data_IF_614467817047
#
_entry.id   IF_614467817047
#
_cell.length_a   1.000
_cell.length_b   1.000
_cell.length_c   1.000
_cell.angle_alpha   90.00
_cell.angle_beta   90.00
_cell.angle_gamma   90.00
#
_symmetry.space_group_name_H-M   'P 1'
#
loop_
_entity.id
_entity.type
_entity.pdbx_description
1 polymer ?
#
# COMPACT_ATOMS: atom_id res chain seq x y z
N UNK A 1 -15.89 0.05 10.20
CA UNK A 1 -15.28 0.78 9.02
C UNK A 1 -14.51 1.44 8.74
N UNK A 2 -13.53 1.18 7.78
CA UNK A 2 -12.24 1.49 7.14
C UNK A 2 -11.95 3.47 7.11
N UNK A 3 -11.10 3.43 7.65
CA UNK A 3 -10.76 4.95 7.32
C UNK A 3 -9.47 5.05 6.54
N UNK A 4 -10.12 6.17 5.66
CA UNK A 4 -8.20 5.82 4.66
C UNK A 4 -7.08 6.58 5.26
N UNK A 5 -6.47 6.29 4.69
CA UNK A 5 -5.02 6.55 5.19
C UNK A 5 -3.96 7.16 4.21
N UNK A 6 -3.22 7.67 4.66
CA UNK A 6 -2.01 8.31 3.73
C UNK A 6 -0.59 7.81 4.12
N UNK A 7 0.37 7.23 3.41
CA UNK A 7 1.81 6.84 3.43
C UNK A 7 2.61 6.91 1.89
N UNK A 8 3.93 6.94 2.60
CA UNK A 8 4.54 6.51 0.93
C UNK A 8 5.21 5.08 1.08
N UNK A 9 5.13 4.72 -0.46
CA UNK A 9 5.61 3.78 -1.16
C UNK A 9 7.40 3.63 -0.43
N UNK A 10 7.70 2.60 0.59
CA UNK A 10 8.55 2.24 0.77
C UNK A 10 9.86 1.48 -0.50
N UNK A 11 8.91 0.64 -0.78
CA UNK A 11 9.39 0.09 -1.87
C UNK A 11 8.33 -0.93 -2.73
N UNK A 12 8.37 -1.27 -3.99
CA UNK A 12 7.67 -1.65 -4.93
C UNK A 12 7.96 -2.65 -5.85
N UNK A 13 8.09 -3.84 -5.96
CA UNK A 13 8.48 -5.36 -7.00
C UNK A 13 7.67 -4.96 -8.08
N UNK A 14 7.67 -4.68 -9.03
CA UNK A 14 6.37 -5.04 -9.93
C UNK A 14 6.78 -6.54 -10.39
N UNK A 15 7.86 -6.93 -10.75
CA UNK A 15 8.07 -8.54 -11.03
C UNK A 15 7.00 -9.11 -10.21
N UNK A 16 7.16 -9.20 -8.78
CA UNK A 16 6.61 -10.47 -7.65
C UNK A 16 4.90 -9.17 -7.09
N UNK A 17 5.03 -8.41 -7.79
CA UNK A 17 3.72 -7.49 -7.45
C UNK A 17 3.09 -7.00 -5.83
N UNK A 18 3.98 -7.08 -5.26
CA UNK A 18 4.01 -6.13 -3.25
C UNK A 18 5.00 -6.10 -3.53
N UNK A 19 4.63 -5.21 -2.17
CA UNK A 19 6.01 -3.86 -2.01
C UNK A 19 5.34 -3.35 -0.51
N UNK A 20 5.62 -2.34 0.07
CA UNK A 20 5.20 -2.14 1.70
C UNK A 20 5.17 -0.52 1.25
N UNK A 21 4.26 -0.26 1.95
CA UNK A 21 4.03 1.18 2.83
C UNK A 21 4.27 2.12 3.48
N UNK A 22 5.19 3.28 4.14
CA UNK A 22 5.22 3.51 5.15
C UNK A 22 4.03 4.44 5.93
N UNK A 23 3.26 4.39 6.58
CA UNK A 23 2.86 5.09 7.25
C UNK A 23 3.06 6.64 7.35
N UNK A 24 1.81 7.31 7.14
CA UNK A 24 2.86 8.82 6.93
C UNK A 24 2.18 8.97 8.98
N UNK A 25 2.19 9.02 9.48
CA UNK A 25 2.02 9.01 11.05
C UNK A 25 3.16 8.49 11.68
N UNK A 26 3.51 7.32 11.03
CA UNK A 26 4.87 6.31 11.44
C UNK A 26 4.00 5.06 11.77
N UNK A 27 4.83 4.88 12.60
CA UNK A 27 4.59 2.65 12.48
C UNK A 27 5.30 1.90 12.19
N UNK A 28 4.29 0.79 12.04
CA UNK A 28 5.71 -0.49 10.71
C UNK A 28 4.56 -0.05 9.94
N UNK A 29 6.06 -0.75 8.64
CA UNK A 29 5.41 -0.68 7.38
C UNK A 29 4.25 -1.54 7.40
N UNK A 30 3.07 -1.53 5.87
CA UNK A 30 2.15 -2.21 5.61
C UNK A 30 2.23 -3.16 4.30
N UNK A 31 2.62 -4.28 4.35
CA UNK A 31 2.16 -4.96 3.26
C UNK A 31 1.03 -4.57 2.12
N UNK A 32 1.58 -4.21 0.96
CA UNK A 32 0.34 -4.02 0.03
C UNK A 32 0.87 -4.78 -1.42
N UNK A 33 -0.35 -5.78 -1.76
CA UNK A 33 -0.24 -6.69 -2.86
C UNK A 33 -0.74 -5.81 -4.36
N UNK A 34 -0.59 -5.65 -5.44
CA UNK A 34 -1.08 -5.11 -6.65
C UNK A 34 -2.45 -5.53 -6.44
N UNK A 35 -3.06 -6.59 -6.41
CA UNK A 35 -4.40 -6.96 -6.43
C UNK A 35 -4.93 -5.74 -5.32
N UNK A 36 -4.05 -5.46 -4.70
CA UNK A 36 -5.05 -4.33 -3.74
C UNK A 36 -5.17 -2.30 -4.09
N UNK A 37 -4.40 -2.01 -5.28
CA UNK A 37 -4.18 -1.02 -5.92
C UNK A 37 -5.47 -0.55 -6.71
N UNK A 38 -5.64 0.16 -6.49
CA UNK A 38 -6.66 0.85 -7.20
C UNK A 38 -6.88 1.61 -8.59
N UNK A 39 -6.12 0.93 -9.63
CA UNK A 39 -5.15 1.72 -10.62
C UNK A 39 -5.83 0.83 -11.62
N UNK A 40 -6.29 1.99 -13.00
CA UNK A 40 -6.65 1.27 -14.08
C UNK A 40 -5.29 0.96 -14.66
N UNK A 41 -5.31 0.15 -15.72
CA UNK A 41 -4.24 -0.54 -16.43
C UNK A 41 -3.09 -0.98 -16.01
N UNK A 42 -1.66 -0.59 -16.14
CA UNK A 42 -0.33 -0.92 -15.13
C UNK A 42 -0.57 -1.01 -14.10
N UNK A 43 -1.11 -1.92 -12.69
CA UNK A 43 -0.74 -1.53 -11.44
C UNK A 43 0.74 -1.34 -10.68
N UNK A 44 1.23 -0.49 -10.94
CA UNK A 44 2.95 -0.41 -9.96
C UNK A 44 2.84 0.85 -9.01
N UNK A 45 4.01 0.69 -8.21
CA UNK A 45 4.27 2.16 -7.83
C UNK A 45 5.56 2.37 -7.84
N UNK A 46 5.93 3.35 -7.64
CA UNK A 46 6.89 4.35 -7.57
C UNK A 46 7.41 4.16 -6.03
N UNK A 47 8.96 3.84 -5.81
CA UNK A 47 9.82 4.47 -4.65
C UNK A 47 8.88 5.84 -3.98
N UNK A 48 8.91 5.97 -2.80
CA UNK A 48 8.32 7.52 -1.89
C UNK A 48 7.35 7.74 -2.51
N UNK A 49 6.46 7.08 -3.66
CA UNK A 49 5.43 7.75 -4.24
C UNK A 49 4.31 7.64 -2.96
N UNK A 50 3.58 9.21 -2.77
CA UNK A 50 2.94 9.40 -2.02
C UNK A 50 1.35 8.66 -2.51
N UNK A 51 0.57 7.82 -1.21
CA UNK A 51 -0.90 6.86 -1.73
C UNK A 51 -1.75 7.09 -0.74
N UNK A 52 -2.75 6.85 -1.00
CA UNK A 52 -3.98 6.69 -0.29
C UNK A 52 -4.39 5.53 -0.25
N UNK A 53 -4.70 4.62 0.89
CA UNK A 53 -5.09 3.54 1.48
C UNK A 53 -5.82 3.41 2.82
N UNK A 54 -6.44 2.02 2.47
CA UNK A 54 -7.11 1.51 3.75
C UNK A 54 -6.31 0.33 4.36
N UNK A 55 -6.57 0.80 5.54
CA UNK A 55 -5.77 -0.48 6.45
C UNK A 55 -6.57 -1.78 7.00
N UNK A 56 -6.00 -2.93 6.91
CA UNK A 56 -6.66 -3.88 7.17
C UNK A 56 -5.73 -4.81 8.07
N UNK A 57 -6.53 -5.82 8.41
CA UNK A 57 -5.39 -6.42 9.66
C UNK A 57 -5.62 -8.34 8.96
N UNK A 58 -4.71 -8.64 8.42
CA UNK A 58 -4.23 -9.98 8.07
C UNK A 58 -3.37 -10.89 8.97
N UNK A 59 -3.92 -12.07 8.85
CA UNK A 59 -2.68 -13.07 9.93
C UNK A 59 -1.21 -12.65 9.75
N UNK A 60 -0.85 -12.41 8.83
CA UNK A 60 0.49 -11.45 8.36
C UNK A 60 0.67 -10.15 9.02
N UNK A 61 -0.05 -9.67 9.93
CA UNK A 61 -0.27 -8.28 10.45
C UNK A 61 -0.80 -7.35 9.39
N UNK A 62 -0.76 -6.30 9.46
CA UNK A 62 -1.28 -4.77 8.64
C UNK A 62 -0.94 -4.30 7.58
N UNK A 63 -2.15 -4.81 6.54
CA UNK A 63 -1.64 -4.75 5.02
C UNK A 63 -2.37 -3.76 4.63
N UNK A 64 -2.08 -2.82 3.37
CA UNK A 64 -2.99 -1.95 2.89
C UNK A 64 -4.00 -2.21 1.66
N UNK A 65 -4.90 -1.55 1.70
CA UNK A 65 -6.04 -1.97 0.46
C UNK A 65 -6.73 -0.61 -0.10
N UNK A 66 -7.23 -1.23 -1.48
CA UNK A 66 -7.69 -0.09 -1.98
C UNK A 66 -6.50 1.60 -2.27
N UNK A 67 -5.67 0.76 -2.58
CA UNK A 67 -4.77 1.92 -2.75
C UNK A 67 -4.90 2.70 -3.81
N UNK A 68 -4.75 3.96 -3.39
CA UNK A 68 -4.91 5.44 -5.00
C UNK A 68 -3.93 5.64 -4.65
N UNK A 69 -3.76 6.46 -5.40
CA UNK A 69 -2.27 7.37 -5.61
C UNK A 69 -2.72 8.72 -6.42
#
# INVERSE_FOLDING_TARGET
MSETKTGTVKWFNNSKGYGFITPTEGGKDLFVHMSGIMMEGYKTLSDNQKVSYQMETSDRGPVATNVTV
#
